data_IF_009457529161
#
_entry.id   IF_009457529161
#
_cell.length_a   1.000
_cell.length_b   1.000
_cell.length_c   1.000
_cell.angle_alpha   90.00
_cell.angle_beta   90.00
_cell.angle_gamma   90.00
#
_symmetry.space_group_name_H-M   'P 1'
#
loop_
_entity.id
_entity.type
_entity.pdbx_description
1 polymer ?
#
# COMPACT_ATOMS: atom_id res chain seq x y z
N UNK A 1 -47.59 -18.55 -42.87
CA UNK A 1 -46.55 -19.48 -42.11
C UNK A 1 -45.29 -18.16 -42.18
N UNK A 2 -45.37 -17.77 -41.25
CA UNK A 2 -44.62 -16.59 -40.58
C UNK A 2 -44.49 -16.51 -38.86
N UNK A 3 -45.15 -16.70 -38.40
CA UNK A 3 -45.69 -16.54 -37.09
C UNK A 3 -44.63 -17.54 -35.61
N UNK A 4 -44.40 -18.66 -36.34
CA UNK A 4 -43.69 -19.72 -35.81
C UNK A 4 -42.20 -19.13 -35.35
N UNK A 5 -41.45 -18.34 -36.00
CA UNK A 5 -40.12 -17.93 -35.66
C UNK A 5 -40.02 -17.06 -34.97
N UNK A 6 -41.13 -15.92 -34.61
CA UNK A 6 -41.02 -14.84 -34.20
C UNK A 6 -40.81 -15.31 -32.14
N UNK A 7 -41.14 -16.57 -32.20
CA UNK A 7 -41.38 -17.18 -30.76
C UNK A 7 -40.03 -17.27 -30.10
N UNK A 8 -39.92 -17.83 -31.20
CA UNK A 8 -37.93 -18.98 -30.31
C UNK A 8 -37.45 -17.25 -30.21
N UNK A 9 -37.23 -16.66 -30.82
CA UNK A 9 -36.27 -15.71 -30.70
C UNK A 9 -36.40 -14.61 -29.53
N UNK A 10 -37.59 -14.62 -29.43
CA UNK A 10 -38.32 -13.62 -28.03
C UNK A 10 -37.43 -14.32 -26.61
N UNK A 11 -38.07 -15.99 -27.30
CA UNK A 11 -37.49 -17.05 -25.87
C UNK A 11 -35.85 -17.02 -25.56
N UNK A 12 -35.70 -16.79 -26.74
CA UNK A 12 -33.55 -16.89 -26.67
C UNK A 12 -33.29 -15.64 -25.76
N UNK A 13 -33.79 -14.49 -26.49
CA UNK A 13 -33.50 -13.26 -25.86
C UNK A 13 -33.64 -13.09 -24.23
N UNK A 14 -34.46 -13.84 -23.93
CA UNK A 14 -35.22 -13.09 -22.63
C UNK A 14 -34.50 -14.30 -21.34
N UNK A 15 -33.90 -15.40 -22.36
CA UNK A 15 -33.01 -16.05 -21.49
C UNK A 15 -31.80 -15.75 -21.55
N UNK A 16 -31.37 -15.56 -22.56
CA UNK A 16 -29.82 -14.90 -22.35
C UNK A 16 -29.50 -13.56 -21.64
N UNK A 17 -31.02 -12.69 -21.20
CA UNK A 17 -31.47 -11.18 -20.52
C UNK A 17 -30.81 -11.36 -19.08
N UNK A 18 -31.58 -12.94 -19.03
CA UNK A 18 -31.77 -13.26 -17.87
C UNK A 18 -30.25 -14.00 -17.04
N UNK A 19 -29.78 -14.65 -18.31
CA UNK A 19 -28.37 -15.09 -17.95
C UNK A 19 -27.22 -14.00 -17.66
N UNK A 20 -27.45 -13.08 -18.30
CA UNK A 20 -26.48 -12.01 -19.00
C UNK A 20 -26.25 -11.37 -17.25
N UNK A 21 -27.83 -11.27 -16.34
CA UNK A 21 -28.45 -10.26 -15.42
C UNK A 21 -28.10 -11.22 -13.89
N UNK A 22 -28.29 -11.91 -14.46
CA UNK A 22 -28.07 -13.64 -12.66
C UNK A 22 -26.11 -13.05 -12.60
N UNK A 23 -25.79 -13.22 -14.34
CA UNK A 23 -24.14 -13.23 -13.68
C UNK A 23 -23.66 -11.83 -13.33
N UNK A 24 -24.01 -10.65 -13.56
CA UNK A 24 -24.00 -9.62 -13.02
C UNK A 24 -24.03 -9.18 -11.54
N UNK A 25 -25.23 -9.84 -11.08
CA UNK A 25 -25.20 -10.16 -9.50
C UNK A 25 -24.37 -10.87 -8.82
N UNK A 26 -23.98 -12.05 -9.35
CA UNK A 26 -23.25 -12.77 -8.65
C UNK A 26 -21.52 -12.50 -8.37
N UNK A 27 -21.17 -11.59 -9.70
CA UNK A 27 -19.68 -11.07 -9.70
C UNK A 27 -19.94 -9.87 -8.82
N UNK A 28 -20.58 -8.90 -8.58
CA UNK A 28 -21.30 -8.11 -7.88
C UNK A 28 -21.35 -8.41 -6.12
N UNK A 29 -21.92 -9.37 -5.87
CA UNK A 29 -21.85 -10.38 -4.66
C UNK A 29 -20.48 -10.47 -4.43
N UNK A 30 -19.61 -10.80 -5.48
CA UNK A 30 -18.25 -11.30 -5.40
C UNK A 30 -17.30 -10.56 -5.20
N UNK A 31 -17.63 -9.08 -5.54
CA UNK A 31 -16.83 -8.21 -5.40
C UNK A 31 -17.00 -7.22 -3.46
N UNK A 32 -18.53 -7.39 -4.02
CA UNK A 32 -18.43 -7.01 -2.19
C UNK A 32 -18.03 -7.84 -1.44
N UNK A 33 -18.32 -8.96 -1.27
CA UNK A 33 -17.64 -9.98 -0.13
C UNK A 33 -15.96 -9.80 -0.51
N UNK A 34 -15.05 -9.55 -1.07
CA UNK A 34 -13.66 -9.05 -1.32
C UNK A 34 -13.56 -7.23 -0.75
N UNK A 35 -14.21 -6.97 -0.95
CA UNK A 35 -14.52 -5.65 -0.39
C UNK A 35 -14.79 -5.57 1.42
N UNK A 36 -15.54 -6.48 1.83
CA UNK A 36 -16.05 -6.84 2.95
C UNK A 36 -14.60 -7.19 3.77
N UNK A 37 -14.21 -8.25 3.13
CA UNK A 37 -12.52 -8.62 3.73
C UNK A 37 -11.60 -7.45 3.73
N UNK A 38 -11.41 -6.73 3.04
CA UNK A 38 -10.17 -5.96 3.42
C UNK A 38 -10.71 -4.61 3.85
N UNK A 39 -11.77 -4.34 4.46
CA UNK A 39 -12.56 -3.58 5.30
C UNK A 39 -12.61 -4.21 7.08
N UNK A 40 -12.65 -5.09 6.75
CA UNK A 40 -12.53 -5.81 8.37
C UNK A 40 -10.78 -5.74 8.66
N UNK A 41 -10.22 -5.95 7.97
CA UNK A 41 -8.80 -6.44 7.85
C UNK A 41 -8.45 -4.94 8.10
N UNK A 42 -8.55 -3.92 7.60
CA UNK A 42 -8.11 -2.39 8.29
C UNK A 42 -8.72 -2.05 9.39
N UNK A 43 -10.11 -2.66 9.60
CA UNK A 43 -10.66 -2.28 10.93
C UNK A 43 -10.01 -2.91 12.01
N UNK A 44 -9.73 -4.17 12.01
CA UNK A 44 -8.72 -4.68 13.21
C UNK A 44 -7.18 -4.77 13.05
N UNK A 45 -6.66 -4.16 12.27
CA UNK A 45 -5.79 -3.73 11.95
C UNK A 45 -5.03 -2.26 12.75
N UNK A 46 -6.41 -1.18 12.59
CA UNK A 46 -6.48 -0.18 13.57
C UNK A 46 -6.90 -0.76 15.09
N UNK A 47 -7.80 -0.76 14.97
CA UNK A 47 -8.32 -1.88 16.59
C UNK A 47 -6.79 -2.56 17.52
N UNK A 48 -5.54 -3.02 16.62
CA UNK A 48 -4.44 -3.63 17.24
C UNK A 48 -3.59 -2.67 17.97
N UNK A 49 -3.57 -3.46 19.16
CA UNK A 49 -2.54 -2.84 20.79
C UNK A 49 -0.89 -2.20 19.50
N UNK A 50 -0.07 -1.83 20.67
CA UNK A 50 1.00 -1.59 20.15
C UNK A 50 1.83 -3.11 19.97
N UNK A 51 2.59 -3.45 18.99
CA UNK A 51 3.45 -4.35 18.83
C UNK A 51 5.16 -4.15 18.70
N UNK A 52 5.72 -4.48 19.67
CA UNK A 52 6.95 -4.22 19.34
C UNK A 52 7.56 -5.39 18.31
N UNK A 53 8.88 -4.15 17.37
CA UNK A 53 9.30 -4.99 16.26
C UNK A 53 10.34 -5.39 16.02
N UNK A 54 10.81 -6.19 17.40
CA UNK A 54 11.57 -7.20 17.51
C UNK A 54 11.07 -8.66 16.60
N UNK A 55 11.62 -8.80 15.67
CA UNK A 55 11.77 -10.10 14.90
C UNK A 55 10.67 -9.63 13.93
N UNK A 56 10.25 -8.69 13.09
CA UNK A 56 9.24 -8.29 12.53
C UNK A 56 7.52 -8.55 12.79
N UNK A 57 7.76 -8.65 14.59
CA UNK A 57 6.56 -8.61 14.97
C UNK A 57 5.15 -7.99 14.54
N UNK A 58 5.65 -6.46 13.85
CA UNK A 58 4.33 -6.03 13.66
C UNK A 58 3.76 -6.69 11.70
N UNK A 59 4.72 -6.53 11.44
CA UNK A 59 4.61 -7.38 10.41
C UNK A 59 3.54 -8.57 10.30
N UNK A 60 4.41 -9.49 11.26
CA UNK A 60 3.91 -10.72 11.76
C UNK A 60 2.02 -10.58 11.87
N UNK A 61 2.24 -9.40 12.70
CA UNK A 61 0.53 -9.59 12.89
C UNK A 61 -0.45 -8.99 11.84
N UNK A 62 0.02 -8.25 10.53
CA UNK A 62 -0.42 -7.75 9.67
C UNK A 62 -0.69 -8.82 8.83
N UNK A 63 0.25 -9.69 8.96
CA UNK A 63 0.26 -10.81 7.98
C UNK A 63 -1.18 -11.90 8.77
N UNK A 64 -0.99 -12.26 10.05
CA UNK A 64 -1.94 -13.05 10.82
C UNK A 64 -3.38 -12.44 10.41
N UNK A 65 -3.80 -11.00 10.23
CA UNK A 65 -4.90 -10.62 10.31
C UNK A 65 -5.29 -10.90 8.67
N UNK A 66 -4.57 -10.58 7.98
CA UNK A 66 -4.33 -10.44 6.54
C UNK A 66 -5.01 -11.89 5.95
N UNK A 67 -4.09 -13.08 6.99
CA UNK A 67 -4.69 -14.89 6.67
C UNK A 67 -6.13 -14.89 7.29
N UNK A 68 -6.36 -14.36 8.40
CA UNK A 68 -7.56 -14.15 8.96
C UNK A 68 -8.94 -14.06 8.43
N UNK A 69 -8.28 -12.95 7.74
CA UNK A 69 -10.04 -12.27 6.71
C UNK A 69 -9.63 -12.99 5.25
N UNK A 70 -8.74 -13.87 5.12
CA UNK A 70 -9.09 -14.79 3.93
C UNK A 70 -8.16 -14.32 2.98
N UNK A 71 -7.34 -13.25 3.65
CA UNK A 71 -6.33 -13.05 2.04
C UNK A 71 -4.94 -14.28 2.05
N UNK A 72 -4.14 -14.49 1.27
CA UNK A 72 -3.45 -15.75 0.82
C UNK A 72 -2.22 -15.14 0.27
N UNK A 73 -0.70 -15.42 1.12
CA UNK A 73 0.88 -15.20 0.81
C UNK A 73 0.94 -15.79 -0.36
N UNK A 74 1.37 -14.66 -1.29
CA UNK A 74 1.60 -15.07 -2.89
C UNK A 74 3.48 -15.51 -2.62
N UNK A 75 3.97 -16.25 -3.31
CA UNK A 75 5.31 -16.58 -3.53
C UNK A 75 6.01 -16.22 -4.62
N UNK A 76 6.70 -15.04 -5.09
CA UNK A 76 7.22 -14.68 -6.04
C UNK A 76 8.12 -15.73 -6.67
N UNK A 77 7.98 -15.91 -8.02
CA UNK A 77 8.88 -17.26 -8.63
C UNK A 77 9.95 -16.14 -8.97
N UNK A 78 10.13 -14.73 -9.10
CA UNK A 78 11.09 -14.22 -9.57
C UNK A 78 11.27 -13.00 -9.04
N UNK A 79 12.45 -11.99 -8.98
CA UNK A 79 12.89 -10.82 -8.38
C UNK A 79 11.62 -9.61 -9.12
N UNK A 80 11.11 -9.43 -8.36
CA UNK A 80 10.39 -8.19 -9.09
C UNK A 80 10.98 -6.75 -9.31
N UNK A 81 10.59 -6.10 -10.66
CA UNK A 81 11.52 -4.71 -10.54
C UNK A 81 10.66 -4.06 -9.88
N UNK A 82 10.89 -3.25 -9.18
CA UNK A 82 10.57 -2.00 -8.09
C UNK A 82 10.07 -0.68 -8.86
N UNK A 83 10.48 -0.59 -9.91
CA UNK A 83 9.93 0.75 -10.66
C UNK A 83 8.65 0.58 -11.42
N UNK A 84 8.56 -0.90 -11.79
CA UNK A 84 7.56 -1.20 -13.01
C UNK A 84 6.11 -1.74 -11.40
N UNK A 85 6.36 -2.53 -10.67
CA UNK A 85 5.72 -2.69 -9.31
C UNK A 85 4.98 -1.60 -9.03
N UNK A 86 6.07 -0.58 -8.80
CA UNK A 86 5.23 0.68 -8.05
C UNK A 86 4.20 0.75 -8.76
N UNK A 87 3.85 1.19 -10.35
CA UNK A 87 2.75 1.39 -11.08
C UNK A 87 1.69 0.42 -10.77
N UNK A 88 1.86 -0.46 -10.20
CA UNK A 88 0.46 -1.34 -9.94
C UNK A 88 -0.58 -1.17 -9.27
N UNK A 89 -0.54 0.55 -8.38
CA UNK A 89 -1.57 0.79 -7.43
C UNK A 89 -2.22 1.91 -8.35
N UNK A 90 -2.00 2.35 -9.49
CA UNK A 90 -2.17 3.15 -10.47
C UNK A 90 -3.04 2.51 -11.86
N UNK A 91 -2.09 1.52 -12.17
CA UNK A 91 -2.29 0.12 -13.26
C UNK A 91 -2.20 -0.90 -12.56
N UNK A 92 -3.50 -1.53 -12.05
CA UNK A 92 -3.47 -2.84 -11.48
C UNK A 92 -3.35 -4.22 -12.30
N UNK A 93 -3.66 -3.76 -13.83
CA UNK A 93 -3.14 -5.09 -14.80
C UNK A 93 -2.35 -5.35 -14.83
N UNK A 94 -1.39 -4.50 -14.78
CA UNK A 94 0.37 -5.15 -14.78
C UNK A 94 0.55 -5.87 -13.75
N UNK A 95 -0.20 -6.64 -12.51
CA UNK A 95 0.02 -7.68 -11.08
C UNK A 95 -0.53 -8.72 -11.80
N UNK A 96 -1.24 -9.14 -13.28
CA UNK A 96 -2.07 -10.00 -13.88
C UNK A 96 -1.22 -11.55 -13.10
N UNK A 97 -0.21 -11.69 -12.88
CA UNK A 97 0.34 -12.95 -12.20
C UNK A 97 0.16 -13.38 -10.99
N UNK A 98 -0.15 -12.09 -10.18
CA UNK A 98 -0.88 -12.00 -8.41
C UNK A 98 -2.42 -11.99 -8.23
N UNK A 99 -2.36 -12.99 -7.53
CA UNK A 99 -4.37 -13.63 -7.58
C UNK A 99 -4.80 -12.69 -6.91
N UNK A 100 -6.23 -12.40 -6.98
CA UNK A 100 -7.14 -11.82 -5.91
C UNK A 100 -7.41 -12.31 -4.89
N UNK A 101 -7.46 -11.43 -3.45
CA UNK A 101 -7.12 -11.89 -2.05
C UNK A 101 -5.75 -12.34 -1.70
N UNK A 102 -4.96 -12.20 -2.72
CA UNK A 102 -3.44 -12.21 -1.64
C UNK A 102 -2.51 -11.31 -1.58
N UNK A 103 -1.34 -11.63 -1.00
CA UNK A 103 -0.32 -10.79 -0.30
C UNK A 103 0.96 -10.97 -1.28
N UNK A 104 1.85 -9.88 -1.24
CA UNK A 104 3.25 -9.72 -1.43
C UNK A 104 3.86 -9.56 0.03
N UNK A 105 4.70 -10.15 0.73
CA UNK A 105 5.22 -9.62 1.94
C UNK A 105 6.79 -9.36 1.63
N UNK A 106 7.22 -7.93 2.13
CA UNK A 106 8.42 -7.42 1.54
C UNK A 106 8.79 -7.88 0.15
N UNK A 107 8.27 -7.38 -1.07
CA UNK A 107 8.33 -7.83 -2.67
C UNK A 107 9.49 -6.90 -3.37
N UNK A 108 10.90 -6.57 -2.04
CA UNK A 108 11.69 -5.62 -2.51
C UNK A 108 13.12 -5.54 -1.01
N UNK A 109 12.79 -6.59 -0.60
CA UNK A 109 13.52 -7.14 0.64
C UNK A 109 13.37 -6.22 2.24
N UNK A 110 13.82 -6.74 2.91
CA UNK A 110 13.04 -5.45 4.47
C UNK A 110 13.84 -4.17 4.64
N UNK A 111 14.96 -4.13 3.60
CA UNK A 111 15.00 -2.52 3.70
C UNK A 111 14.01 -1.47 2.49
N UNK A 112 13.63 -2.27 1.98
CA UNK A 112 12.66 -2.00 0.23
C UNK A 112 11.40 -1.57 1.19
N UNK A 113 10.49 -0.47 0.74
CA UNK A 113 9.30 -0.33 0.48
C UNK A 113 8.30 -0.56 -0.68
N UNK A 114 6.66 -0.63 -0.62
CA UNK A 114 6.16 -1.41 0.75
C UNK A 114 6.45 -2.56 1.44
N UNK A 115 6.14 -2.72 2.11
CA UNK A 115 6.45 -3.48 2.99
C UNK A 115 5.18 -4.88 2.78
N UNK A 116 3.88 -4.48 2.29
CA UNK A 116 3.24 -5.52 1.57
C UNK A 116 2.18 -4.71 0.05
N UNK A 117 2.47 -5.54 -0.48
CA UNK A 117 1.54 -5.59 -2.08
C UNK A 117 0.08 -5.89 -1.82
N UNK A 118 -0.95 -5.81 -1.60
CA UNK A 118 -2.00 -6.88 -0.97
C UNK A 118 -3.01 -6.54 -2.28
N UNK A 119 -3.55 -7.42 -3.10
CA UNK A 119 -4.49 -7.68 -4.58
C UNK A 119 -5.86 -8.18 -4.33
N UNK A 120 -6.74 -7.13 -4.03
CA UNK A 120 -8.15 -7.55 -3.66
C UNK A 120 -8.60 -7.67 -5.02
N UNK A 121 -8.60 -7.02 -5.53
CA UNK A 121 -9.26 -7.15 -7.12
C UNK A 121 -8.60 -7.09 -8.41
N UNK A 122 -8.80 -7.99 -9.72
CA UNK A 122 -7.99 -7.27 -10.93
C UNK A 122 -7.90 -6.02 -11.07
N UNK A 123 -8.73 -4.81 -10.70
CA UNK A 123 -8.70 -3.51 -10.41
C UNK A 123 -8.52 -2.54 -9.35
N UNK A 124 -7.97 -3.53 -8.48
CA UNK A 124 -7.16 -2.80 -7.33
C UNK A 124 -6.41 -3.81 -6.52
N UNK A 125 -5.51 -2.82 -6.29
CA UNK A 125 -4.01 -3.26 -6.02
C UNK A 125 -3.67 -1.78 -4.93
N UNK A 126 -3.30 -2.39 -3.62
CA UNK A 126 -2.99 -1.67 -2.60
C UNK A 126 -2.00 -1.75 -1.65
N UNK A 127 -1.10 -0.60 -1.35
CA UNK A 127 0.23 -0.72 -0.87
C UNK A 127 0.12 -0.42 0.78
N UNK A 128 0.80 -1.39 1.43
CA UNK A 128 0.67 -1.14 2.65
C UNK A 128 2.18 -0.94 3.47
N UNK A 129 2.25 -0.04 4.14
CA UNK A 129 3.41 0.21 4.95
C UNK A 129 3.64 0.09 6.70
N UNK A 130 4.11 -0.91 7.15
CA UNK A 130 3.94 -1.01 8.45
C UNK A 130 4.98 0.27 9.04
N UNK A 131 4.68 0.87 10.12
CA UNK A 131 5.46 2.00 11.25
C UNK A 131 5.71 1.38 12.75
N UNK A 132 6.37 0.90 13.30
CA UNK A 132 6.72 1.42 14.70
C UNK A 132 7.65 2.02 15.19
N UNK A 133 6.80 2.60 16.32
CA UNK A 133 7.13 4.06 17.09
C UNK A 133 7.84 4.07 18.47
N UNK A 134 8.17 4.21 19.21
CA UNK A 134 8.56 4.20 20.50
C UNK A 134 7.57 5.17 21.48
N UNK A 135 7.25 6.15 20.41
CA UNK A 135 6.45 7.46 20.80
C UNK A 135 5.76 7.64 19.25
N UNK A 136 4.93 9.00 19.23
CA UNK A 136 4.17 9.68 18.63
C UNK A 136 4.13 9.41 17.27
N UNK A 137 4.95 9.23 16.29
CA UNK A 137 5.66 9.77 15.12
C UNK A 137 6.38 8.71 14.75
N UNK A 138 6.42 8.24 13.04
CA UNK A 138 7.04 7.57 12.57
C UNK A 138 8.38 8.65 11.86
N UNK A 139 9.04 7.69 11.23
CA UNK A 139 10.45 8.05 10.40
C UNK A 139 10.25 7.58 8.87
N UNK A 140 10.66 8.60 8.31
CA UNK A 140 10.40 8.25 6.89
C UNK A 140 11.89 7.66 5.96
N UNK A 141 12.44 6.42 6.24
CA UNK A 141 13.98 6.41 5.53
C UNK A 141 13.70 6.06 4.19
N UNK A 142 14.88 6.25 3.68
CA UNK A 142 15.76 6.08 2.23
C UNK A 142 14.08 6.68 1.18
N UNK A 143 13.51 7.77 1.35
CA UNK A 143 12.70 8.44 0.37
C UNK A 143 11.49 9.52 0.97
N UNK A 144 10.59 9.78 0.18
CA UNK A 144 9.70 11.11 0.70
C UNK A 144 8.70 9.60 0.95
N UNK A 145 7.55 10.33 2.02
CA UNK A 145 6.40 10.06 2.06
C UNK A 145 5.72 9.60 0.91
N UNK A 146 5.20 8.14 0.87
CA UNK A 146 4.56 7.63 -0.46
C UNK A 146 3.41 8.07 -0.64
N UNK A 147 2.42 8.70 -1.30
CA UNK A 147 1.40 9.39 -1.50
C UNK A 147 0.13 8.26 -1.38
N UNK A 148 0.89 6.98 -2.26
CA UNK A 148 0.05 5.96 -2.71
C UNK A 148 -0.13 5.13 -1.98
N UNK A 149 0.34 4.84 -0.41
CA UNK A 149 0.40 3.72 0.20
C UNK A 149 -0.03 4.67 1.45
N UNK A 150 -1.06 3.13 2.36
CA UNK A 150 -1.34 3.19 3.74
C UNK A 150 -0.54 2.36 4.54
N UNK A 151 -0.26 3.79 5.49
CA UNK A 151 0.38 3.15 6.59
C UNK A 151 0.01 2.93 7.91
N UNK A 152 0.69 1.99 8.29
CA UNK A 152 -0.11 1.69 9.52
C UNK A 152 1.11 1.86 10.58
N UNK A 153 0.71 2.56 11.53
CA UNK A 153 2.03 3.09 12.35
C UNK A 153 1.15 2.81 13.79
N UNK A 154 2.06 1.67 14.68
CA UNK A 154 1.69 1.34 15.58
C UNK A 154 2.75 2.10 16.43
N UNK A 155 2.35 2.57 18.02
CA UNK A 155 3.16 3.58 18.85
C UNK A 155 2.98 2.77 20.54
N UNK A 156 3.99 2.91 20.66
CA UNK A 156 4.45 1.95 22.61
C UNK A 156 3.86 2.92 23.13
N UNK A 157 4.09 4.58 23.51
CA UNK A 157 3.76 5.25 23.94
C UNK A 157 1.98 5.35 23.91
N UNK A 158 1.37 4.97 23.34
CA UNK A 158 -0.13 4.89 23.51
C UNK A 158 -0.73 3.63 23.68
N UNK A 159 0.00 2.52 23.01
CA UNK A 159 -0.11 0.85 22.98
C UNK A 159 -1.26 0.65 22.08
N UNK A 160 -1.39 1.25 20.33
CA UNK A 160 -2.52 1.70 19.95
C UNK A 160 -1.51 1.79 18.31
N UNK A 161 -2.35 1.41 17.67
CA UNK A 161 -2.54 1.64 15.76
C UNK A 161 -3.33 2.71 15.11
N UNK A 162 -2.74 3.33 14.96
CA UNK A 162 -3.69 4.34 13.76
C UNK A 162 -3.21 4.05 11.92
N UNK A 163 -4.01 4.18 11.38
CA UNK A 163 -3.93 4.26 10.29
C UNK A 163 -4.16 5.27 9.41
N UNK A 164 -3.23 5.40 8.42
CA UNK A 164 -3.50 6.71 7.41
C UNK A 164 -3.08 6.71 5.77
N UNK A 165 -3.37 7.11 5.09
CA UNK A 165 -3.04 7.26 3.66
C UNK A 165 -1.62 8.13 3.49
N UNK A 166 -0.95 8.14 2.75
CA UNK A 166 0.20 9.31 2.76
C UNK A 166 -0.17 10.43 1.93
N UNK A 167 -1.02 10.48 1.18
CA UNK A 167 -1.78 11.61 0.30
C UNK A 167 -2.57 12.63 1.42
N UNK A 168 -2.66 11.80 2.81
CA UNK A 168 -2.98 13.05 3.56
C UNK A 168 -2.63 13.39 4.92
N UNK A 169 -1.27 13.49 4.74
CA UNK A 169 -0.04 14.06 5.42
C UNK A 169 0.88 15.01 4.15
N UNK A 170 1.17 13.97 3.17
CA UNK A 170 1.92 15.12 2.24
C UNK A 170 1.36 15.94 1.23
N UNK A 171 1.63 16.66 0.52
CA UNK A 171 1.08 17.76 -0.48
C UNK A 171 2.29 16.82 -1.63
N UNK A 172 1.44 17.02 -3.03
CA UNK A 172 2.39 16.84 -3.94
C UNK A 172 3.48 17.44 -4.22
N UNK A 173 3.60 18.60 -3.78
CA UNK A 173 4.64 20.14 -3.86
C UNK A 173 5.58 19.65 -2.81
N UNK A 174 5.37 19.40 -1.59
CA UNK A 174 6.25 18.87 -0.23
C UNK A 174 6.81 17.57 -1.30
N UNK A 175 6.35 16.72 -1.69
CA UNK A 175 6.95 15.28 -2.22
C UNK A 175 8.59 15.94 -3.60
N UNK A 176 7.44 16.89 -4.39
CA UNK A 176 8.35 17.18 -5.56
C UNK A 176 10.11 18.21 -4.68
N UNK A 177 9.79 18.93 -4.00
CA UNK A 177 10.62 19.76 -3.10
C UNK A 177 11.45 18.82 -2.63
N UNK A 178 10.94 17.34 -2.10
CA UNK A 178 12.16 16.80 -0.92
C UNK A 178 12.51 15.77 -2.23
N UNK A 179 11.97 15.03 -3.21
CA UNK A 179 13.06 14.58 -4.45
C UNK A 179 13.78 15.58 -4.75
N UNK A 180 13.42 16.89 -5.26
CA UNK A 180 14.73 17.48 -5.74
C UNK A 180 15.61 17.64 -5.03
N UNK A 181 15.49 17.72 -3.79
CA UNK A 181 16.66 17.79 -2.83
C UNK A 181 17.87 16.50 -2.87
N UNK A 182 16.59 15.38 -2.57
CA UNK A 182 17.41 14.09 -2.35
C UNK A 182 18.27 13.79 -3.61
N UNK A 183 17.71 14.14 -5.37
CA UNK A 183 18.54 14.19 -6.10
C UNK A 183 20.05 14.84 -6.31
N UNK A 184 19.85 16.29 -5.58
CA UNK A 184 20.90 17.00 -5.27
C UNK A 184 22.30 16.10 -5.04
N UNK A 185 21.18 15.58 -3.67
CA UNK A 185 22.37 14.91 -2.76
C UNK A 185 23.38 14.12 -3.21
N UNK A 186 21.98 13.07 -4.04
CA UNK A 186 22.92 12.30 -4.92
C UNK A 186 24.11 11.91 -6.06
N UNK A 187 23.86 13.43 -6.49
CA UNK A 187 24.92 14.14 -7.28
C UNK A 187 26.22 14.47 -6.74
N UNK A 188 25.56 15.62 -5.35
CA UNK A 188 26.83 15.72 -4.78
C UNK A 188 27.32 14.52 -4.05
N UNK A 189 27.19 13.24 -3.61
CA UNK A 189 27.48 11.62 -3.58
C UNK A 189 28.22 11.30 -4.74
N UNK A 190 28.02 11.24 -5.73
CA UNK A 190 28.75 10.95 -7.09
C UNK A 190 29.98 11.49 -7.17
N UNK A 191 29.70 13.38 -6.87
CA UNK A 191 31.44 13.80 -7.16
C UNK A 191 32.37 13.60 -5.98
N UNK A 192 31.89 13.55 -4.48
CA UNK A 192 32.43 13.30 -3.42
C UNK A 192 33.19 11.05 -4.32
N UNK A 193 32.16 10.70 -4.54
CA UNK A 193 32.86 9.32 -4.50
C UNK A 193 34.12 9.43 -5.72
N UNK A 194 33.55 10.07 -6.54
CA UNK A 194 34.99 10.33 -7.58
C UNK A 194 36.27 10.33 -7.00
N UNK A 195 36.47 11.52 -5.94
CA UNK A 195 37.25 12.08 -5.37
C UNK A 195 38.23 11.24 -4.29
N UNK A 196 37.04 10.18 -3.69
CA UNK A 196 37.93 9.18 -2.37
C UNK A 196 38.16 8.27 -3.34
N UNK A 197 37.74 7.82 -4.83
CA UNK A 197 38.46 7.03 -5.79
C UNK A 197 39.52 7.00 -5.93
N UNK A 198 40.03 8.62 -6.05
CA UNK A 198 41.66 9.03 -6.34
C UNK A 198 42.31 8.88 -5.12
N UNK A 199 41.96 9.02 -4.18
CA UNK A 199 42.33 8.68 -2.68
C UNK A 199 42.57 7.16 -2.00
N UNK A 200 41.72 6.08 -2.79
CA UNK A 200 41.81 4.84 -2.40
C UNK A 200 43.46 4.20 -2.62
N UNK A 201 44.74 4.90 -1.73
CA UNK A 201 45.72 4.26 -1.62
C UNK A 201 45.99 3.02 -1.32
N UNK A 202 44.78 2.09 -0.52
CA UNK A 202 45.05 1.15 0.64
C UNK A 202 43.66 0.32 -0.08
N UNK A 203 43.35 0.67 -1.42
CA UNK A 203 42.38 -0.80 -2.64
C UNK A 203 41.34 -0.80 -1.54
N UNK A 204 40.79 -0.03 -0.63
CA UNK A 204 39.60 -0.73 0.27
C UNK A 204 38.20 -0.39 -0.35
N UNK A 205 38.07 0.85 -1.44
CA UNK A 205 36.73 0.97 -2.07
C UNK A 205 35.61 1.69 -1.46
N UNK A 206 36.85 2.67 -0.16
CA UNK A 206 35.76 3.33 0.58
C UNK A 206 34.61 4.43 -0.56
N UNK A 207 33.38 4.51 -0.20
CA UNK A 207 32.18 4.92 -0.34
C UNK A 207 31.51 5.78 0.50
N UNK A 208 30.80 7.13 -0.13
CA UNK A 208 30.00 8.16 0.48
C UNK A 208 28.46 7.21 -0.21
N UNK A 209 27.17 7.38 0.52
CA UNK A 209 26.70 7.89 0.90
C UNK A 209 25.34 8.58 1.51
N UNK A 210 24.75 9.78 1.35
CA UNK A 210 23.75 10.31 1.86
C UNK A 210 22.27 9.33 1.86
N UNK A 211 21.85 8.74 3.28
CA UNK A 211 20.44 8.10 3.72
C UNK A 211 19.41 9.33 3.57
N UNK A 212 18.30 9.63 2.93
CA UNK A 212 17.28 10.89 3.36
C UNK A 212 16.65 10.18 4.27
N UNK A 213 16.53 10.92 5.56
CA UNK A 213 15.86 11.05 6.74
C UNK A 213 14.75 11.92 7.00
N UNK A 214 13.51 11.44 6.78
CA UNK A 214 12.38 12.52 6.89
C UNK A 214 11.62 12.37 8.19
N UNK A 215 11.70 13.58 9.19
CA UNK A 215 11.01 13.40 10.39
C UNK A 215 9.97 14.70 10.03
N UNK A 216 9.05 14.62 11.62
CA UNK A 216 8.29 15.82 11.38
C UNK A 216 9.01 16.58 12.95
N UNK A 217 8.42 17.91 12.86
CA UNK A 217 8.63 18.55 14.21
C UNK A 217 7.73 19.85 14.16
N UNK A 218 7.51 20.50 15.21
CA UNK A 218 6.61 21.13 15.84
C UNK A 218 6.48 21.10 16.95
N UNK A 219 5.79 19.82 17.33
CA UNK A 219 5.58 19.44 18.57
C UNK A 219 4.29 18.43 18.62
N UNK A 220 3.37 18.20 19.70
CA UNK A 220 2.62 17.72 19.35
C UNK A 220 1.26 17.58 18.88
N UNK A 221 0.79 18.86 18.48
CA UNK A 221 -0.36 19.51 17.98
C UNK A 221 -0.02 19.27 16.16
N UNK A 222 1.12 19.06 15.80
CA UNK A 222 1.58 19.30 14.35
C UNK A 222 1.99 17.39 14.11
N UNK A 223 2.45 17.11 15.32
CA UNK A 223 3.37 15.51 14.37
C UNK A 223 3.34 14.63 15.34
N UNK A 224 2.37 14.53 16.72
CA UNK A 224 1.49 13.07 17.47
C UNK A 224 0.24 12.41 16.64
N UNK A 225 0.62 11.69 16.08
CA UNK A 225 -0.83 10.57 14.90
C UNK A 225 -1.81 10.32 15.88
N UNK A 226 -1.27 9.94 17.31
CA UNK A 226 -2.43 9.69 18.44
C UNK A 226 -3.50 10.37 18.66
N UNK A 227 -2.76 12.36 18.55
CA UNK A 227 -3.67 12.89 19.44
C UNK A 227 -3.78 14.43 18.57
N UNK A 228 -3.23 13.87 17.21
CA UNK A 228 -3.31 14.97 16.26
C UNK A 228 -4.86 15.15 15.88
N UNK A 229 -5.69 16.50 16.05
CA UNK A 229 -6.82 16.64 15.66
C UNK A 229 -6.98 16.26 14.17
N UNK A 230 -6.47 15.51 13.28
CA UNK A 230 -6.96 15.43 11.70
C UNK A 230 -6.93 13.47 12.03
N UNK A 231 -6.32 13.19 12.92
CA UNK A 231 -6.18 12.13 12.86
C UNK A 231 -7.72 11.01 12.59
N UNK A 232 -8.78 11.28 13.21
CA UNK A 232 -10.45 10.63 12.85
C UNK A 232 -10.42 10.61 11.11
N UNK A 233 -9.72 12.04 10.91
CA UNK A 233 -10.50 12.42 9.53
C UNK A 233 -9.06 11.55 8.99
N UNK A 234 -7.65 11.40 9.32
CA UNK A 234 -7.01 11.00 8.60
C UNK A 234 -7.06 9.26 8.01
N UNK A 235 -7.57 8.06 9.38
CA UNK A 235 -8.41 7.37 9.73
C UNK A 235 -8.88 7.17 8.41
N UNK A 236 -10.31 7.85 8.66
CA UNK A 236 -11.58 8.09 7.68
C UNK A 236 -11.20 8.00 6.39
N UNK A 237 -10.47 8.86 5.80
CA UNK A 237 -10.22 8.98 4.71
C UNK A 237 -9.44 7.62 3.97
N UNK A 238 -8.70 6.62 4.80
CA UNK A 238 -8.47 5.60 4.45
C UNK A 238 -9.20 4.74 3.60
N UNK A 239 -10.89 4.49 4.54
CA UNK A 239 -11.97 3.65 4.38
C UNK A 239 -12.82 4.27 3.36
N UNK A 240 -12.57 6.18 2.98
CA UNK A 240 -12.93 6.29 2.10
C UNK A 240 -12.49 5.98 0.74
N UNK A 241 -11.55 5.96 0.82
CA UNK A 241 -10.32 5.74 -0.70
C UNK A 241 -10.63 4.29 -1.11
N UNK A 242 -10.75 3.40 -0.20
CA UNK A 242 -10.94 1.92 -0.10
C UNK A 242 -12.19 1.78 -1.13
N UNK A 243 -13.19 2.73 -0.56
CA UNK A 243 -14.90 2.74 -1.20
C UNK A 243 -14.85 3.03 -2.44
N UNK A 244 -13.87 4.46 -2.88
CA UNK A 244 -14.08 5.06 -4.25
C UNK A 244 -13.72 3.73 -4.74
N UNK A 245 -12.19 3.03 -4.82
CA UNK A 245 -11.73 2.18 -5.73
C UNK A 245 -13.01 1.27 -5.83
N UNK A 246 -13.56 0.78 -5.13
CA UNK A 246 -14.32 -0.44 -5.08
C UNK A 246 -15.66 0.07 -5.84
N UNK A 247 -16.15 0.99 -5.52
CA UNK A 247 -17.31 1.39 -6.56
C UNK A 247 -17.17 1.86 -7.46
N UNK A 248 -15.76 2.39 -8.36
CA UNK A 248 -15.13 1.84 -9.57
C UNK A 248 -15.15 -0.03 -10.60
N UNK A 249 -15.15 -0.56 -9.92
CA UNK A 249 -15.03 -2.03 -10.20
C UNK A 249 -17.15 -2.29 -10.32
N UNK A 250 -17.80 -1.99 -9.51
CA UNK A 250 -18.92 -2.26 -9.53
C UNK A 250 -19.95 -1.43 -10.60
#
# INVERSE_FOLDING_TARGET
MSSENNDNDIEQLTETLSETHISKEEEKKTILKKYNSIICCLEEIKSSPYIDNKDSNHENKIIEILEKHGFKKHILNKKLNREETLKWSDEPSLSEEVPELSYIYQPFGSQGNPDFIIKIHNEFVMFLEAKSAKKEKPLYNSGSVHPNYIYVLCSQKYNKTTIYKGSSIITPKAIEIINNYIEKQHKEDEEINELLKKEDIHHRGISYYTRPMIGQKGGAEYSDYFTHKNRERDEAYVFEWVNEQIEKII
#
